data_IF_371124527250
#
_entry.id   IF_371124527250
#
_cell.length_a   1.000
_cell.length_b   1.000
_cell.length_c   1.000
_cell.angle_alpha   90.00
_cell.angle_beta   90.00
_cell.angle_gamma   90.00
#
_symmetry.space_group_name_H-M   'P 1'
#
loop_
_entity.id
_entity.type
_entity.pdbx_description
1 polymer ?
#
# COMPACT_ATOMS: atom_id res chain seq x y z
N UNK A 1 -14.59 15.77 -6.80
CA UNK A 1 -13.37 15.05 -6.84
C UNK A 1 -14.04 12.91 -6.46
N UNK A 2 -13.20 12.18 -7.32
CA UNK A 2 -13.82 10.87 -6.83
C UNK A 2 -13.47 10.52 -5.49
N UNK A 3 -13.79 9.59 -4.70
CA UNK A 3 -13.40 8.49 -3.91
C UNK A 3 -11.71 8.39 -4.57
N UNK A 4 -11.49 7.55 -5.32
CA UNK A 4 -10.35 7.09 -6.23
C UNK A 4 -9.39 8.56 -6.23
N UNK A 5 -9.91 9.47 -7.01
CA UNK A 5 -9.27 10.65 -7.12
C UNK A 5 -8.61 11.34 -5.70
N UNK A 6 -9.21 11.11 -4.80
CA UNK A 6 -8.88 11.61 -2.88
C UNK A 6 -7.96 10.21 -2.56
N UNK A 7 -7.99 9.33 -3.00
CA UNK A 7 -6.82 8.32 -2.27
C UNK A 7 -6.06 8.30 -3.44
N UNK A 8 -5.65 8.42 -4.32
CA UNK A 8 -4.65 8.52 -4.98
C UNK A 8 -3.84 9.82 -4.28
N UNK A 9 -4.44 11.21 -3.84
CA UNK A 9 -3.97 12.88 -3.37
C UNK A 9 -3.30 12.38 -2.68
N UNK A 10 -4.34 11.24 -1.83
CA UNK A 10 -4.16 11.12 -0.43
C UNK A 10 -2.23 10.00 0.06
N UNK A 11 -2.44 9.77 -1.39
CA UNK A 11 -1.31 8.88 -1.33
C UNK A 11 -0.12 9.35 -1.67
N UNK A 12 -0.16 10.35 -2.57
CA UNK A 12 0.75 11.34 -2.89
C UNK A 12 1.33 12.19 -1.82
N UNK A 13 0.18 12.66 -0.63
CA UNK A 13 0.64 13.73 -0.20
C UNK A 13 1.64 13.02 1.23
N UNK A 14 1.03 11.51 1.26
CA UNK A 14 1.80 10.77 2.14
C UNK A 14 3.74 10.32 1.71
N UNK A 15 3.87 10.30 0.24
CA UNK A 15 5.04 10.61 -0.05
C UNK A 15 5.57 11.48 -0.77
N UNK A 16 4.96 12.54 -0.73
CA UNK A 16 5.60 13.71 -1.47
C UNK A 16 6.96 14.29 -1.37
N UNK A 17 7.23 14.10 -0.08
CA UNK A 17 8.90 14.63 0.47
C UNK A 17 9.81 13.92 0.03
N UNK A 18 8.97 12.76 -0.71
CA UNK A 18 10.13 11.23 -1.07
C UNK A 18 10.21 11.01 -2.02
N UNK A 19 9.50 11.78 -3.24
CA UNK A 19 9.19 11.51 -4.87
C UNK A 19 9.87 13.11 -5.36
N UNK A 20 10.53 12.94 -6.40
CA UNK A 20 11.09 14.17 -6.90
C UNK A 20 9.97 14.02 -7.99
N UNK A 21 8.63 13.98 -7.92
CA UNK A 21 7.67 14.46 -9.05
C UNK A 21 6.63 15.40 -8.56
N UNK A 22 5.80 16.00 -9.35
CA UNK A 22 4.77 16.46 -9.17
C UNK A 22 3.48 15.36 -9.11
N UNK A 23 2.10 16.19 -8.82
CA UNK A 23 1.12 15.20 -8.70
C UNK A 23 0.49 14.23 -10.09
N UNK A 24 0.39 15.35 -10.88
CA UNK A 24 0.05 14.55 -12.17
C UNK A 24 0.90 13.94 -12.88
N UNK A 25 2.15 13.95 -12.82
CA UNK A 25 2.55 12.45 -13.32
C UNK A 25 2.92 11.57 -12.25
N UNK A 26 2.63 11.92 -11.06
CA UNK A 26 2.54 10.66 -10.04
C UNK A 26 1.36 10.01 -10.49
N UNK A 27 -0.32 10.91 -10.55
CA UNK A 27 -1.25 10.05 -10.71
C UNK A 27 -1.20 9.27 -12.03
N UNK A 28 -0.45 9.74 -13.13
CA UNK A 28 -0.15 9.04 -14.10
C UNK A 28 0.14 7.83 -14.13
N UNK A 29 0.99 7.44 -12.88
CA UNK A 29 1.88 6.67 -13.01
C UNK A 29 1.25 5.17 -12.54
N UNK A 30 -0.11 5.77 -11.52
CA UNK A 30 -1.01 5.11 -11.07
C UNK A 30 -2.31 4.86 -11.95
N UNK A 31 -2.13 5.05 -13.10
CA UNK A 31 -3.74 4.49 -14.35
C UNK A 31 -3.92 3.14 -14.48
N UNK A 32 -2.88 2.32 -13.96
CA UNK A 32 -2.85 0.59 -14.66
C UNK A 32 -3.44 0.26 -13.49
N UNK A 33 -3.26 0.73 -12.12
CA UNK A 33 -3.14 0.41 -10.85
C UNK A 33 -4.57 0.60 -10.42
N UNK A 34 -5.35 -0.70 -9.65
CA UNK A 34 -6.33 -0.35 -9.28
C UNK A 34 -6.09 -0.07 -7.68
N UNK A 35 -6.78 1.10 -7.51
CA UNK A 35 -6.87 2.15 -6.29
C UNK A 35 -8.50 1.64 -5.34
N UNK A 36 -7.78 0.98 -4.38
CA UNK A 36 -9.13 1.08 -3.36
C UNK A 36 -8.98 1.90 -2.11
N UNK A 37 -10.14 3.22 -2.38
CA UNK A 37 -9.60 4.03 -1.46
C UNK A 37 -10.20 3.58 0.42
N UNK A 38 -9.45 4.18 1.16
CA UNK A 38 -9.75 3.85 2.59
C UNK A 38 -10.22 5.24 3.42
N UNK A 39 -11.38 4.67 3.87
CA UNK A 39 -12.01 6.19 4.08
C UNK A 39 -12.06 5.69 6.13
N UNK A 40 -11.80 6.92 6.64
CA UNK A 40 -12.34 6.28 7.97
C UNK A 40 -12.74 7.86 8.26
N UNK A 41 -14.00 7.84 9.11
CA UNK A 41 -15.27 9.02 9.44
C UNK A 41 -15.41 9.72 8.15
N UNK A 42 -15.94 8.95 7.34
CA UNK A 42 -16.53 9.73 6.18
C UNK A 42 -15.19 10.31 5.32
N UNK A 43 -13.66 10.61 5.54
CA UNK A 43 -12.81 10.84 4.95
C UNK A 43 -12.16 10.21 4.52
N UNK A 44 -11.46 10.17 3.22
CA UNK A 44 -10.32 9.58 2.46
C UNK A 44 -8.70 9.71 3.05
N UNK A 45 -8.37 8.59 3.59
CA UNK A 45 -7.77 9.27 4.61
C UNK A 45 -6.31 8.33 3.38
N UNK A 46 -6.32 7.55 2.32
CA UNK A 46 -5.23 6.62 1.65
C UNK A 46 -6.60 5.85 0.65
N UNK A 47 -5.26 5.05 0.21
CA UNK A 47 -5.69 4.08 -0.89
C UNK A 47 -4.60 2.52 -0.44
N UNK A 48 -5.10 1.54 -1.16
CA UNK A 48 -4.56 0.51 -1.33
C UNK A 48 -4.38 0.63 -2.76
N UNK A 49 -3.03 0.32 -3.28
CA UNK A 49 -2.74 0.43 -4.59
C UNK A 49 -2.51 -1.34 -5.31
N UNK A 50 -3.13 -2.16 -6.20
CA UNK A 50 -3.33 -3.12 -6.48
C UNK A 50 -3.02 -3.56 -8.15
N UNK A 51 -1.64 -4.58 -8.07
CA UNK A 51 -1.80 -4.60 -9.89
C UNK A 51 -0.78 -5.84 -9.95
N UNK A 52 -1.84 -7.36 -9.97
CA UNK A 52 -1.71 -8.95 -10.11
C UNK A 52 -1.63 -8.93 -8.59
N UNK A 53 -0.52 -9.00 -7.82
CA UNK A 53 0.12 -10.00 -7.32
C UNK A 53 0.96 -8.62 -5.78
N UNK A 54 0.62 -7.61 -7.02
CA UNK A 54 1.56 -6.75 -5.77
C UNK A 54 0.94 -5.82 -5.36
N UNK A 55 0.68 -4.83 -4.12
CA UNK A 55 -0.59 -4.62 -3.03
C UNK A 55 1.09 -3.00 -2.45
N UNK A 56 0.61 -2.38 -2.12
CA UNK A 56 1.12 -1.70 -1.62
C UNK A 56 -0.10 -0.30 -0.88
N UNK A 57 0.15 0.15 0.01
CA UNK A 57 -0.82 1.29 0.87
C UNK A 57 -0.20 2.32 1.49
N UNK A 58 -0.87 3.32 1.05
CA UNK A 58 -0.55 4.51 1.42
C UNK A 58 -1.30 5.61 2.24
N UNK A 59 -1.15 5.91 3.57
CA UNK A 59 -2.15 7.09 3.85
C UNK A 59 -1.13 8.11 4.59
N UNK A 60 -1.93 9.00 5.32
CA UNK A 60 -2.03 10.28 5.67
C UNK A 60 -2.02 10.62 6.97
N UNK A 61 -3.16 9.88 7.44
CA UNK A 61 -3.52 9.20 8.99
C UNK A 61 -3.21 7.92 9.27
N UNK A 62 -2.91 7.70 10.20
CA UNK A 62 -2.98 6.43 10.79
C UNK A 62 -4.03 5.21 10.67
N UNK A 63 -4.92 4.17 10.28
CA UNK A 63 -5.73 3.70 9.79
C UNK A 63 -6.09 2.92 11.29
N UNK A 64 -7.49 3.27 11.50
CA UNK A 64 -8.00 2.59 12.52
C UNK A 64 -7.81 0.73 12.56
N UNK A 65 -8.10 0.14 13.40
CA UNK A 65 -8.15 -1.41 13.63
C UNK A 65 -9.10 -2.03 12.65
N UNK A 66 -10.09 -1.15 12.18
CA UNK A 66 -11.38 -1.85 11.48
C UNK A 66 -10.82 -1.76 9.76
N UNK A 67 -9.32 -0.55 9.68
CA UNK A 67 -9.17 -0.05 7.86
C UNK A 67 -8.35 -1.43 8.10
N UNK A 68 -7.31 -1.82 8.88
CA UNK A 68 -6.18 -2.41 9.26
C UNK A 68 -6.60 -3.83 8.24
N UNK A 69 -7.91 -4.21 9.47
CA UNK A 69 -8.93 -5.36 9.22
C UNK A 69 -8.94 -5.80 7.35
N UNK A 70 -9.63 -4.39 6.94
CA UNK A 70 -9.54 -4.40 5.57
C UNK A 70 -8.37 -4.47 4.77
N UNK A 71 -7.61 -4.52 5.35
CA UNK A 71 -6.14 -4.55 4.56
C UNK A 71 -6.12 -5.73 4.61
N UNK A 72 -5.74 -6.46 6.28
CA UNK A 72 -5.53 -7.99 5.87
C UNK A 72 -6.60 -8.75 4.64
N UNK A 73 -7.60 -8.26 4.61
CA UNK A 73 -8.98 -9.23 3.92
C UNK A 73 -8.43 -9.18 2.40
N UNK A 74 -7.81 -7.76 2.07
CA UNK A 74 -7.28 -7.63 0.75
C UNK A 74 -6.40 -8.19 0.41
N UNK A 75 -5.54 -8.45 1.21
CA UNK A 75 -4.14 -9.57 1.04
C UNK A 75 -4.51 -10.72 1.36
N UNK A 76 -5.65 -11.16 2.14
CA UNK A 76 -5.90 -12.80 2.20
C UNK A 76 -6.59 -13.08 0.43
N UNK A 77 -7.53 -12.16 -0.31
CA UNK A 77 -7.81 -12.22 -1.61
C UNK A 77 -6.49 -12.50 -2.56
N UNK A 78 -5.46 -11.62 -1.92
CA UNK A 78 -4.78 -12.07 -3.25
C UNK A 78 -3.57 -13.10 -3.29
N UNK A 79 -3.37 -13.67 -1.77
CA UNK A 79 -3.11 -15.05 -1.47
C UNK A 79 -3.65 -16.35 -2.39
N UNK A 80 -5.40 -15.93 -2.11
CA UNK A 80 -6.24 -17.20 -2.43
C UNK A 80 -5.96 -17.18 -4.00
N UNK A 81 -5.59 -15.88 -4.67
CA UNK A 81 -5.61 -16.14 -5.80
C UNK A 81 -4.14 -16.42 -6.70
N UNK A 82 -3.18 -16.30 -6.02
CA UNK A 82 -2.23 -15.92 -6.69
C UNK A 82 -0.67 -16.68 -5.41
N UNK A 83 -1.24 -17.50 -4.23
CA UNK A 83 -0.72 -17.69 -3.64
C UNK A 83 0.73 -16.81 -3.06
N UNK A 84 1.08 -15.87 -3.89
CA UNK A 84 2.02 -14.87 -3.14
C UNK A 84 1.53 -13.74 -2.89
N UNK A 85 1.97 -12.35 -2.26
CA UNK A 85 1.95 -11.33 -2.32
C UNK A 85 3.50 -10.52 -2.56
N UNK A 86 3.64 -9.46 -3.46
CA UNK A 86 4.91 -8.90 -3.45
C UNK A 86 4.25 -7.61 -2.79
N UNK A 87 5.62 -6.74 -2.47
CA UNK A 87 5.72 -5.56 -2.21
C UNK A 87 7.39 -4.90 -2.09
N UNK A 88 7.53 -3.41 -2.14
CA UNK A 88 8.33 -3.01 -1.98
C UNK A 88 8.49 -1.80 -1.15
N UNK A 89 9.55 -1.69 -0.23
CA UNK A 89 9.61 -0.46 0.95
C UNK A 89 11.19 0.00 0.52
N UNK A 90 10.72 1.27 0.50
CA UNK A 90 11.77 2.22 0.84
C UNK A 90 12.59 1.38 2.37
N UNK A 91 13.91 1.76 2.35
CA UNK A 91 14.89 0.99 3.61
C UNK A 91 14.72 2.15 4.60
N UNK A 92 14.63 3.39 4.34
CA UNK A 92 14.29 4.47 4.96
C UNK A 92 13.06 4.79 5.53
N UNK A 93 11.85 3.82 5.33
CA UNK A 93 10.61 4.30 5.83
C UNK A 93 10.00 2.70 7.04
N UNK A 94 10.60 3.07 8.10
CA UNK A 94 10.84 2.57 9.23
C UNK A 94 8.99 1.82 9.17
N UNK A 95 8.24 2.86 9.16
CA UNK A 95 6.85 2.48 9.91
C UNK A 95 6.16 1.72 8.70
N UNK A 96 6.78 1.54 7.32
CA UNK A 96 6.31 0.98 6.10
C UNK A 96 6.80 -0.77 6.29
N UNK A 97 8.04 -0.60 6.86
CA UNK A 97 8.60 -1.89 7.08
C UNK A 97 7.87 -2.65 8.27
N UNK A 98 8.03 -2.43 9.01
CA UNK A 98 7.32 -2.92 10.65
C UNK A 98 5.31 -3.17 10.19
N UNK A 99 4.92 -2.44 9.57
CA UNK A 99 3.78 -2.66 8.85
C UNK A 99 3.41 -3.92 8.07
N UNK A 100 4.26 -4.02 7.17
CA UNK A 100 4.41 -5.30 6.35
C UNK A 100 4.87 -6.43 7.30
N UNK A 101 6.28 -6.20 7.95
CA UNK A 101 6.84 -7.09 8.83
C UNK A 101 4.91 -7.72 9.60
N UNK A 102 4.51 -6.93 10.43
CA UNK A 102 2.86 -7.24 10.84
C UNK A 102 1.93 -8.40 10.31
N UNK A 103 2.14 -8.01 8.89
CA UNK A 103 0.89 -8.74 7.95
C UNK A 103 1.56 -9.82 7.40
N UNK A 104 3.04 -9.93 7.79
CA UNK A 104 3.74 -11.80 6.93
C UNK A 104 4.49 -11.29 6.30
N UNK A 105 4.73 -10.06 5.05
CA UNK A 105 6.18 -9.97 4.47
C UNK A 105 7.00 -10.33 4.71
N UNK A 106 8.10 -10.95 4.25
CA UNK A 106 9.45 -11.27 4.77
C UNK A 106 10.53 -10.32 3.43
N UNK A 107 11.84 -9.85 4.10
CA UNK A 107 12.68 -9.50 3.03
C UNK A 107 12.96 -10.24 2.25
N UNK A 108 13.34 -10.28 0.86
CA UNK A 108 13.79 -10.96 -0.21
C UNK A 108 14.88 -10.37 -1.14
N UNK A 109 15.12 -9.14 -1.21
CA UNK A 109 15.67 -8.41 -2.03
C UNK A 109 16.00 -7.06 -1.47
N UNK A 110 17.17 -6.31 -1.40
CA UNK A 110 17.59 -5.18 -1.35
C UNK A 110 18.17 -4.58 -2.29
N UNK A 111 17.72 -3.59 -3.16
CA UNK A 111 18.54 -3.00 -4.81
C UNK A 111 17.76 -1.54 -4.61
N UNK A 112 18.92 -0.61 -4.85
CA UNK A 112 18.65 1.09 -4.83
C UNK A 112 17.66 1.32 -3.67
N UNK A 113 18.04 1.12 -2.52
CA UNK A 113 17.55 1.86 -1.54
C UNK A 113 16.13 1.33 -1.01
N UNK A 114 15.83 0.37 -1.92
CA UNK A 114 14.17 -0.50 -1.43
C UNK A 114 14.09 -1.62 -1.41
N UNK A 115 13.45 -2.03 -0.24
CA UNK A 115 13.21 -3.44 0.36
C UNK A 115 12.29 -4.39 -0.54
N UNK A 116 12.57 -5.64 -0.67
CA UNK A 116 11.50 -6.12 -1.77
C UNK A 116 11.17 -7.36 -0.40
N UNK A 117 9.69 -6.95 -0.73
CA UNK A 117 9.04 -7.99 0.43
C UNK A 117 8.36 -9.16 -0.15
N UNK A 118 7.74 -10.55 0.18
CA UNK A 118 7.12 -11.29 -0.18
C UNK A 118 6.30 -11.68 0.97
N UNK A 119 4.76 -12.26 1.12
CA UNK A 119 4.31 -12.61 1.80
C UNK A 119 3.69 -13.96 0.93
N UNK A 120 3.89 -15.28 1.41
CA UNK A 120 3.12 -16.44 0.90
C UNK A 120 1.66 -16.62 2.31
N UNK A 121 1.98 -16.12 3.12
CA UNK A 121 0.85 -16.80 4.41
C UNK A 121 0.53 -15.64 5.27
N UNK A 122 -0.35 -15.21 5.46
CA UNK A 122 -0.48 -14.18 6.97
C UNK A 122 -0.83 -15.03 7.55
N UNK A 123 -0.42 -14.03 9.01
CA UNK A 123 -0.83 -15.16 10.22
C UNK A 123 -2.45 -14.56 10.61
N UNK A 124 -3.11 -13.26 9.83
CA UNK A 124 -4.10 -13.24 10.04
C UNK A 124 -5.18 -13.57 9.06
N UNK A 125 -4.95 -14.56 8.07
CA UNK A 125 -5.70 -15.20 6.95
C UNK A 125 -6.52 -16.73 7.13
#
# INVERSE_FOLDING_TARGET
>A
MSEQEQAVRAIYDSVQDRLACDFAPFAALLKDWQIVPLTQNNTVIGGVMLRNNEIHVGYKRRPSASIVRHIKSTLGDILTRFDEAVTCVMETNTRGLEFCRRLGFVPTLVENGCIYMKCMRCPYV
#
